data_IF_689872781888
#
_entry.id   IF_689872781888
#
_cell.length_a   1.000
_cell.length_b   1.000
_cell.length_c   1.000
_cell.angle_alpha   90.00
_cell.angle_beta   90.00
_cell.angle_gamma   90.00
#
_symmetry.space_group_name_H-M   'P 1'
#
loop_
_entity.id
_entity.type
_entity.pdbx_description
1 polymer ?
#
# COMPACT_ATOMS: atom_id res chain seq x y z
N UNK A 1 18.79 4.20 42.26
CA UNK A 1 17.21 4.39 42.01
C UNK A 1 17.33 4.52 40.15
N UNK A 2 16.84 3.40 39.58
CA UNK A 2 16.86 3.46 38.22
C UNK A 2 15.52 4.79 37.54
N UNK A 3 16.30 5.77 36.78
CA UNK A 3 15.10 6.79 36.15
C UNK A 3 14.59 6.33 34.64
N UNK A 4 13.60 6.17 34.90
CA UNK A 4 12.67 5.10 34.41
C UNK A 4 12.05 6.61 33.52
N UNK A 5 11.86 6.72 32.04
CA UNK A 5 11.24 7.79 31.33
C UNK A 5 10.05 6.75 30.74
N UNK A 6 9.23 7.54 30.68
CA UNK A 6 7.65 7.61 29.75
C UNK A 6 7.70 7.54 28.48
N UNK A 7 8.48 6.68 27.84
CA UNK A 7 8.26 6.92 26.08
C UNK A 7 6.78 6.46 25.96
N UNK A 8 6.50 7.57 24.94
CA UNK A 8 4.81 7.13 24.45
C UNK A 8 5.28 6.17 23.56
N UNK A 9 4.76 4.63 23.40
CA UNK A 9 4.78 3.44 23.31
C UNK A 9 4.85 3.42 21.74
N UNK A 10 3.73 4.59 20.88
CA UNK A 10 2.94 4.75 19.84
C UNK A 10 3.34 6.31 19.34
N UNK A 11 4.56 6.18 18.78
CA UNK A 11 4.38 7.38 17.79
C UNK A 11 4.33 7.57 16.84
N UNK A 12 4.09 5.88 15.99
CA UNK A 12 4.20 5.27 15.07
C UNK A 12 2.35 4.73 14.71
N UNK A 13 1.36 5.59 15.21
CA UNK A 13 0.46 5.56 14.95
C UNK A 13 0.23 5.72 14.04
N UNK A 14 0.46 4.68 12.80
CA UNK A 14 0.39 4.75 11.64
C UNK A 14 -1.36 5.34 11.01
N UNK A 15 -1.53 6.46 10.24
CA UNK A 15 -3.24 6.77 10.35
C UNK A 15 -3.74 5.66 9.47
N UNK A 16 -4.33 4.71 9.92
CA UNK A 16 -5.42 4.41 9.39
C UNK A 16 -6.76 4.68 9.65
N UNK A 17 -7.13 4.89 8.31
CA UNK A 17 -8.57 5.26 7.94
C UNK A 17 -9.85 3.88 7.48
N UNK A 18 -10.76 3.76 8.24
CA UNK A 18 -11.89 2.69 7.77
C UNK A 18 -10.75 0.94 7.39
N UNK A 19 -9.54 0.71 8.08
CA UNK A 19 -8.61 -0.38 8.45
C UNK A 19 -8.05 -0.28 6.47
N UNK A 20 -7.51 0.79 5.84
CA UNK A 20 -7.03 1.23 4.92
C UNK A 20 -5.89 2.01 5.46
N UNK A 21 -4.59 1.88 5.02
CA UNK A 21 -3.87 3.03 5.51
C UNK A 21 -4.20 4.39 4.54
N UNK A 22 -3.76 5.12 5.06
CA UNK A 22 -3.93 7.09 4.71
C UNK A 22 -3.15 7.06 3.33
N UNK A 23 -2.11 6.49 3.28
CA UNK A 23 -1.18 6.06 2.01
C UNK A 23 -1.25 5.75 1.12
N UNK A 24 -2.91 4.68 1.09
CA UNK A 24 -3.38 3.95 0.09
C UNK A 24 -4.32 4.49 -0.48
N UNK A 25 -4.71 5.26 -0.13
CA UNK A 25 -6.56 6.32 -0.35
C UNK A 25 -5.61 7.52 -0.85
N UNK A 26 -4.15 7.82 -0.44
CA UNK A 26 -3.79 9.15 -1.52
C UNK A 26 -3.19 8.61 -2.42
N UNK A 27 -2.74 7.72 -2.94
CA UNK A 27 -2.31 6.44 -3.76
C UNK A 27 -3.84 6.70 -4.93
N UNK A 28 -4.41 6.00 -4.23
CA UNK A 28 -6.11 5.81 -4.88
C UNK A 28 -6.31 7.59 -5.62
N UNK A 29 -6.34 8.35 -4.93
CA UNK A 29 -6.82 9.23 -5.66
C UNK A 29 -5.88 10.58 -6.69
N UNK A 30 -4.54 9.95 -6.07
CA UNK A 30 -3.71 10.81 -7.37
C UNK A 30 -3.69 9.67 -8.47
N UNK A 31 -4.26 8.55 -8.51
CA UNK A 31 -4.35 8.18 -9.59
C UNK A 31 -5.59 7.94 -10.23
N UNK A 32 -6.69 8.89 -9.98
CA UNK A 32 -7.91 9.27 -10.39
C UNK A 32 -7.63 10.77 -10.95
N UNK A 33 -6.69 11.61 -10.17
CA UNK A 33 -6.55 12.73 -10.44
C UNK A 33 -5.32 13.20 -12.31
N UNK A 34 -4.42 11.93 -11.92
CA UNK A 34 -3.37 11.52 -13.36
C UNK A 34 -4.64 10.74 -14.64
N UNK A 35 -5.66 10.46 -13.83
CA UNK A 35 -6.27 9.52 -14.89
C UNK A 35 -7.57 10.54 -15.64
N UNK A 36 -7.37 11.66 -14.70
CA UNK A 36 -8.66 12.77 -15.40
C UNK A 36 -7.52 13.77 -16.02
N UNK A 37 -6.38 14.17 -15.67
CA UNK A 37 -5.75 14.76 -16.10
C UNK A 37 -5.05 14.26 -17.56
N UNK A 38 -4.98 13.15 -18.15
CA UNK A 38 -4.66 12.40 -19.07
C UNK A 38 -6.24 12.16 -20.22
N UNK A 39 -7.38 12.02 -19.84
CA UNK A 39 -8.37 11.33 -20.21
C UNK A 39 -9.61 12.65 -20.15
N UNK A 40 -9.51 13.51 -19.54
CA UNK A 40 -10.57 14.06 -18.68
C UNK A 40 -11.11 14.73 -19.90
N UNK A 41 -10.72 14.92 -21.26
CA UNK A 41 -11.60 15.23 -22.51
C UNK A 41 -11.57 14.59 -23.26
N UNK A 42 -11.53 13.27 -23.17
CA UNK A 42 -12.75 12.20 -23.71
C UNK A 42 -14.03 11.81 -23.23
N UNK A 43 -14.77 11.30 -24.36
CA UNK A 43 -15.91 11.25 -24.09
C UNK A 43 -16.29 10.02 -23.04
N UNK A 44 -15.27 9.22 -23.20
CA UNK A 44 -15.17 7.41 -22.85
C UNK A 44 -14.01 7.82 -21.16
N UNK A 45 -13.74 9.09 -21.04
CA UNK A 45 -12.99 9.18 -19.89
C UNK A 45 -13.47 9.07 -18.19
N UNK A 46 -14.36 9.15 -18.28
CA UNK A 46 -15.06 8.59 -16.55
C UNK A 46 -15.24 7.59 -16.81
N UNK A 47 -14.81 6.48 -17.81
CA UNK A 47 -15.09 5.20 -17.56
C UNK A 47 -13.27 4.57 -16.69
N UNK A 48 -12.08 5.30 -17.86
CA UNK A 48 -10.97 5.16 -17.00
C UNK A 48 -10.72 6.44 -15.55
N UNK A 49 -11.46 7.12 -15.28
CA UNK A 49 -10.81 8.22 -14.27
C UNK A 49 -11.57 7.68 -12.61
N UNK A 50 -12.64 6.77 -12.91
CA UNK A 50 -13.48 6.28 -11.90
C UNK A 50 -12.93 4.66 -11.88
N UNK A 51 -12.43 3.84 -13.23
CA UNK A 51 -12.41 2.65 -13.08
C UNK A 51 -11.22 2.02 -12.77
N UNK A 52 -10.31 2.47 -12.97
CA UNK A 52 -8.99 2.53 -12.90
C UNK A 52 -8.88 2.69 -11.07
N UNK A 53 -8.98 3.92 -10.60
CA UNK A 53 -8.82 4.19 -9.29
C UNK A 53 -9.76 3.40 -8.44
N UNK A 54 -11.05 3.10 -9.06
CA UNK A 54 -11.91 1.73 -8.19
C UNK A 54 -11.69 0.55 -8.43
N UNK A 55 -10.98 0.43 -9.16
CA UNK A 55 -10.51 -1.29 -9.40
C UNK A 55 -8.97 -1.41 -8.08
N UNK A 56 -8.13 0.02 -8.18
CA UNK A 56 -7.23 -0.31 -6.94
C UNK A 56 -7.16 -0.22 -6.11
N UNK A 57 -8.57 0.73 -5.66
CA UNK A 57 -9.11 0.74 -4.42
C UNK A 57 -9.63 -0.42 -3.66
N UNK A 58 -10.23 -1.01 -4.47
CA UNK A 58 -11.25 -2.51 -4.12
C UNK A 58 -10.15 -3.23 -3.40
N UNK A 59 -8.46 -3.30 -4.56
CA UNK A 59 -7.44 -4.20 -4.46
C UNK A 59 -7.03 -4.24 -3.47
N UNK A 60 -6.94 -3.02 -3.15
CA UNK A 60 -6.02 -2.82 -1.67
C UNK A 60 -6.96 -2.33 -0.54
N UNK A 61 -8.44 -2.36 -0.87
CA UNK A 61 -9.07 -2.72 0.51
C UNK A 61 -9.66 -4.08 0.62
N UNK A 62 -9.49 -4.99 -0.24
CA UNK A 62 -9.96 -6.27 -0.04
C UNK A 62 -8.33 -7.32 -0.19
N UNK A 63 -7.38 -6.37 -0.23
CA UNK A 63 -6.10 -7.23 -0.66
C UNK A 63 -5.41 -7.18 1.04
N UNK A 64 -5.63 -6.15 1.79
CA UNK A 64 -4.80 -5.30 3.17
C UNK A 64 -5.74 -5.62 4.35
N UNK A 65 -7.47 -5.74 4.17
CA UNK A 65 -8.62 -5.93 4.89
C UNK A 65 -8.00 -6.91 6.00
N UNK A 66 -7.81 -6.73 6.95
CA UNK A 66 -7.09 -7.69 8.38
C UNK A 66 -5.98 -8.26 7.79
N UNK A 67 -4.79 -7.50 7.03
CA UNK A 67 -3.36 -7.94 6.90
C UNK A 67 -2.68 -7.50 7.98
N UNK A 68 -1.29 -7.84 8.20
CA UNK A 68 -0.31 -7.31 8.87
C UNK A 68 0.35 -6.06 7.60
N UNK A 69 0.98 -5.09 8.65
CA UNK A 69 1.82 -4.24 7.70
C UNK A 69 2.68 -4.87 6.70
N UNK A 70 3.16 -4.61 5.47
CA UNK A 70 4.14 -4.44 4.32
C UNK A 70 3.50 -5.98 4.01
N UNK A 71 2.12 -6.08 4.09
CA UNK A 71 1.67 -7.69 3.20
C UNK A 71 1.59 -7.66 1.73
N UNK A 72 1.65 -6.46 1.18
CA UNK A 72 1.69 -6.35 -0.52
C UNK A 72 2.92 -6.08 -0.66
N UNK A 73 4.06 -5.98 0.03
CA UNK A 73 5.38 -5.63 -0.36
C UNK A 73 5.86 -6.93 -0.01
N UNK A 74 5.76 -7.66 0.71
CA UNK A 74 6.14 -9.00 0.91
C UNK A 74 5.44 -9.99 -0.25
N UNK A 75 4.21 -9.68 -0.86
CA UNK A 75 2.99 -10.17 -1.36
C UNK A 75 3.82 -9.96 -2.94
N UNK A 76 4.54 -8.73 -3.19
CA UNK A 76 4.87 -8.44 -4.30
C UNK A 76 6.20 -8.69 -4.78
N UNK A 77 7.47 -8.96 -3.70
CA UNK A 77 8.24 -9.80 -3.54
C UNK A 77 8.06 -10.83 -3.60
N UNK A 78 7.10 -11.94 -2.97
CA UNK A 78 7.13 -13.08 -3.83
C UNK A 78 6.10 -13.46 -5.39
N UNK A 79 5.55 -12.84 -5.62
CA UNK A 79 5.35 -12.57 -6.94
C UNK A 79 6.50 -12.49 -8.13
N UNK A 80 7.14 -11.71 -7.84
CA UNK A 80 8.20 -11.28 -8.45
C UNK A 80 9.04 -12.45 -8.49
N UNK A 81 9.67 -13.00 -7.00
CA UNK A 81 10.73 -13.69 -6.42
C UNK A 81 10.87 -15.05 -7.67
N UNK A 82 11.22 -15.28 -8.66
CA UNK A 82 11.03 -16.54 -8.57
C UNK A 82 11.80 -17.39 -7.74
N UNK A 83 10.90 -18.15 -7.21
CA UNK A 83 10.74 -19.73 -6.19
C UNK A 83 12.16 -20.22 -5.87
N UNK A 84 13.47 -19.60 -6.36
CA UNK A 84 14.96 -20.01 -5.89
C UNK A 84 15.07 -20.05 -4.66
N UNK A 85 13.92 -21.07 -3.36
CA UNK A 85 14.88 -20.89 -2.16
C UNK A 85 16.46 -21.76 -2.10
N UNK A 86 17.18 -21.22 -2.71
CA UNK A 86 18.69 -21.16 -2.46
C UNK A 86 19.16 -21.49 -0.82
N UNK A 87 19.26 -22.48 -0.43
CA UNK A 87 19.50 -22.51 1.09
C UNK A 87 21.01 -22.58 1.43
N UNK A 88 21.30 -21.32 0.76
CA UNK A 88 23.12 -20.58 0.71
C UNK A 88 23.55 -19.78 1.13
N UNK A 89 22.79 -18.47 1.12
CA UNK A 89 22.81 -17.00 1.02
C UNK A 89 22.62 -16.21 2.36
N UNK A 90 23.19 -15.52 2.47
CA UNK A 90 22.79 -15.37 3.96
C UNK A 90 22.33 -14.00 3.75
N UNK A 91 21.40 -13.99 4.00
CA UNK A 91 20.21 -12.04 4.03
C UNK A 91 20.57 -11.57 4.77
N UNK A 92 21.78 -10.85 5.15
CA UNK A 92 22.59 -10.11 6.20
C UNK A 92 23.05 -9.55 5.19
N UNK A 93 22.83 -8.24 5.21
CA UNK A 93 23.02 -6.60 4.06
C UNK A 93 22.46 -6.10 3.59
N UNK A 94 21.37 -5.66 4.28
CA UNK A 94 21.40 -3.27 3.42
C UNK A 94 19.96 -3.24 4.88
#
# INVERSE_FOLDING_TARGET
MLKTSTVHRNLDAKFKIGGVEAADLLAVLLTGAVMNLIFGRLSIGPIFIFGAPGILFCALYFGKRGKPEGYLMHALKFFISSGELRAGEREDLV
#
